data_IF_855568821055
#
_entry.id   IF_855568821055
#
_cell.length_a   1.000
_cell.length_b   1.000
_cell.length_c   1.000
_cell.angle_alpha   90.00
_cell.angle_beta   90.00
_cell.angle_gamma   90.00
#
_symmetry.space_group_name_H-M   'P 1'
#
loop_
_entity.id
_entity.type
_entity.pdbx_description
1 polymer ?
#
# COMPACT_ATOMS: atom_id res chain seq x y z
N UNK A 1 27.70 4.18 -23.57
CA UNK A 1 26.99 3.64 -22.29
C UNK A 1 26.18 5.37 -22.21
N UNK A 2 24.62 5.42 -22.14
CA UNK A 2 23.78 7.11 -22.05
C UNK A 2 23.94 6.81 -20.55
N UNK A 3 24.70 8.40 -20.33
CA UNK A 3 24.13 8.50 -18.85
C UNK A 3 23.41 8.72 -18.16
N UNK A 4 22.48 8.16 -17.24
CA UNK A 4 21.45 8.12 -16.30
C UNK A 4 21.07 9.20 -15.74
N UNK A 5 19.78 9.88 -15.19
CA UNK A 5 19.34 10.88 -14.62
C UNK A 5 19.19 10.85 -13.38
N UNK A 6 19.64 11.56 -12.51
CA UNK A 6 18.58 11.53 -10.97
C UNK A 6 17.50 12.18 -11.09
N UNK A 7 17.27 13.26 -12.23
CA UNK A 7 16.29 13.96 -12.21
C UNK A 7 14.90 13.63 -12.25
N UNK A 8 14.68 12.48 -12.82
CA UNK A 8 12.95 11.93 -12.47
C UNK A 8 12.84 11.51 -11.20
N UNK A 9 14.10 11.12 -10.24
CA UNK A 9 14.19 10.75 -9.34
C UNK A 9 13.40 12.34 -7.89
N UNK A 10 14.42 12.96 -8.14
CA UNK A 10 14.13 14.49 -7.91
C UNK A 10 12.61 14.83 -7.48
N UNK A 11 12.28 14.80 -9.16
CA UNK A 11 10.91 15.47 -9.23
C UNK A 11 10.38 14.71 -8.50
N UNK A 12 9.78 13.20 -8.87
CA UNK A 12 9.24 12.53 -7.84
C UNK A 12 9.25 12.79 -6.12
N UNK A 13 10.86 13.24 -6.00
CA UNK A 13 10.32 13.21 -4.43
C UNK A 13 10.36 14.75 -3.76
N UNK A 14 10.55 15.83 -4.73
CA UNK A 14 9.46 17.68 -4.44
C UNK A 14 7.98 17.12 -4.29
N UNK A 15 7.43 16.21 -5.65
CA UNK A 15 6.33 15.76 -5.55
C UNK A 15 5.50 15.81 -4.49
N UNK A 16 6.06 14.18 -3.42
CA UNK A 16 6.17 14.15 -2.59
C UNK A 16 6.00 15.01 -1.25
N UNK A 17 7.04 15.54 -1.15
CA UNK A 17 6.93 16.96 -0.13
C UNK A 17 5.82 17.45 -0.08
N UNK A 18 5.76 18.14 -1.33
CA UNK A 18 4.37 19.13 -1.91
C UNK A 18 3.40 18.17 -1.62
N UNK A 19 2.89 16.85 -1.75
CA UNK A 19 1.74 16.75 -1.26
C UNK A 19 1.66 15.80 0.15
N UNK A 20 2.76 16.11 0.95
CA UNK A 20 2.81 16.05 2.47
C UNK A 20 2.50 17.29 2.86
N UNK A 21 2.82 18.53 2.55
CA UNK A 21 2.28 19.54 2.41
C UNK A 21 1.11 20.04 2.73
N UNK A 22 0.31 19.89 0.98
CA UNK A 22 -1.10 19.96 1.06
C UNK A 22 -2.01 19.15 1.88
N UNK A 23 -1.49 18.30 1.73
CA UNK A 23 -2.45 16.77 2.65
C UNK A 23 -2.47 17.38 4.06
N UNK A 24 -1.49 17.86 4.46
CA UNK A 24 -1.17 17.93 6.26
C UNK A 24 -2.01 19.20 6.40
N UNK A 25 -1.62 20.92 5.21
CA UNK A 25 -2.73 21.71 5.48
C UNK A 25 -3.83 21.51 5.12
N UNK A 26 -4.70 20.65 4.36
CA UNK A 26 -6.00 20.45 4.26
C UNK A 26 -6.55 19.57 5.37
N UNK A 27 -5.91 18.26 6.08
CA UNK A 27 -5.95 17.14 7.09
C UNK A 27 -6.42 18.22 8.73
N UNK A 28 -5.55 19.46 8.57
CA UNK A 28 -5.65 19.92 9.87
C UNK A 28 -5.64 21.23 10.20
N UNK A 29 -5.16 22.19 9.09
CA UNK A 29 -5.05 23.58 9.11
C UNK A 29 -6.56 24.31 7.85
N UNK A 30 -7.03 23.59 7.22
CA UNK A 30 -8.06 23.95 6.18
C UNK A 30 -9.48 24.54 6.80
N UNK A 31 -9.89 23.40 7.54
CA UNK A 31 -10.69 23.58 8.44
C UNK A 31 -11.06 24.82 9.43
N UNK A 32 -12.61 25.20 9.08
CA UNK A 32 -12.87 26.75 10.11
C UNK A 32 -13.62 27.01 11.08
N UNK A 33 -13.66 25.51 11.53
CA UNK A 33 -14.38 24.85 12.88
C UNK A 33 -13.10 24.20 13.60
N UNK A 34 -13.25 24.56 15.03
CA UNK A 34 -12.05 23.71 15.81
C UNK A 34 -12.57 22.49 16.67
N UNK A 35 -13.54 21.81 15.79
CA UNK A 35 -13.73 20.34 17.04
C UNK A 35 -13.14 19.46 16.59
N UNK A 36 -12.20 19.19 16.03
CA UNK A 36 -10.91 18.93 16.42
C UNK A 36 -9.66 18.93 17.32
N UNK A 37 -9.42 20.25 16.98
CA UNK A 37 -8.40 20.86 18.20
C UNK A 37 -9.10 20.96 19.73
N UNK A 38 -10.85 21.14 19.77
CA UNK A 38 -11.45 21.14 21.14
C UNK A 38 -11.70 20.01 21.58
N UNK A 39 -11.67 18.35 20.61
CA UNK A 39 -11.89 17.26 21.11
C UNK A 39 -10.18 16.86 21.54
N UNK A 40 -9.04 17.10 21.13
CA UNK A 40 -7.67 16.90 21.94
C UNK A 40 -7.63 17.78 22.77
N UNK A 41 -8.07 18.86 23.16
CA UNK A 41 -8.08 19.54 24.25
C UNK A 41 -8.64 18.82 25.60
N UNK A 42 -9.74 18.82 25.06
CA UNK A 42 -10.95 17.96 26.20
C UNK A 42 -9.99 16.78 26.53
N UNK A 43 -9.30 15.89 25.75
CA UNK A 43 -8.82 14.78 26.59
C UNK A 43 -7.65 14.77 27.34
N UNK A 44 -7.17 16.22 27.47
CA UNK A 44 -6.02 16.00 28.28
C UNK A 44 -6.48 17.21 29.89
N UNK A 45 -7.48 16.67 30.10
CA UNK A 45 -8.03 17.54 31.79
C UNK A 45 -7.69 16.63 32.88
N UNK A 46 -7.33 17.13 33.31
CA UNK A 46 -6.65 16.25 35.06
C UNK A 46 -7.99 15.71 36.03
N UNK A 47 -8.96 16.06 35.72
CA UNK A 47 -10.26 15.28 36.31
C UNK A 47 -10.60 14.57 35.17
N UNK A 48 -10.35 13.90 34.04
CA UNK A 48 -10.69 12.36 33.34
C UNK A 48 -9.17 11.62 33.73
N UNK A 49 -8.43 11.79 34.07
CA UNK A 49 -7.50 11.01 34.40
C UNK A 49 -7.71 10.04 36.02
N UNK A 50 -9.05 10.65 36.39
CA UNK A 50 -9.45 10.12 38.04
C UNK A 50 -10.98 9.38 37.55
N UNK A 51 -11.28 8.87 35.98
CA UNK A 51 -12.40 8.25 35.57
C UNK A 51 -12.33 7.08 35.63
N UNK A 52 -13.10 6.24 36.04
CA UNK A 52 -13.21 4.74 36.04
C UNK A 52 -13.33 4.10 35.17
N UNK A 53 -13.87 4.64 33.79
CA UNK A 53 -13.47 4.23 32.08
C UNK A 53 -11.91 4.57 31.98
N UNK A 54 -11.05 5.37 32.65
CA UNK A 54 -9.58 5.44 32.90
C UNK A 54 -8.70 4.23 32.31
N UNK A 55 -8.67 3.30 31.28
CA UNK A 55 -8.10 2.26 31.29
C UNK A 55 -6.89 1.39 32.30
N UNK A 56 -6.37 2.68 32.23
CA UNK A 56 -4.73 2.57 33.14
C UNK A 56 -4.44 3.32 34.47
N UNK A 57 -6.18 3.73 34.59
CA UNK A 57 -6.04 4.65 36.01
C UNK A 57 -5.15 5.53 36.57
N UNK A 58 -4.62 6.33 35.03
CA UNK A 58 -3.30 7.63 34.97
C UNK A 58 -1.90 7.02 35.28
N UNK A 59 -2.10 5.30 35.31
CA UNK A 59 -0.59 5.30 34.95
C UNK A 59 0.03 5.58 33.86
N UNK A 60 -0.62 5.35 32.05
CA UNK A 60 -0.09 6.00 30.95
C UNK A 60 -0.55 6.70 30.69
N UNK A 61 -0.75 8.17 31.07
CA UNK A 61 -1.66 9.29 30.55
C UNK A 61 -1.67 9.52 29.11
N UNK A 62 -0.23 9.81 28.43
CA UNK A 62 0.11 9.39 27.32
C UNK A 62 -1.34 9.08 26.13
N UNK A 63 -0.76 7.45 26.50
CA UNK A 63 -2.10 6.22 26.02
C UNK A 63 -3.17 6.48 26.10
N UNK A 64 -3.54 6.88 27.14
CA UNK A 64 -5.18 7.60 27.60
C UNK A 64 -5.57 8.67 27.21
N UNK A 65 -4.71 9.44 26.94
CA UNK A 65 -4.89 10.85 26.08
C UNK A 65 -5.41 10.35 24.28
N UNK A 66 -4.39 9.56 24.24
CA UNK A 66 -4.54 9.21 22.59
C UNK A 66 -5.61 8.08 22.48
N UNK A 67 -6.07 7.14 23.29
CA UNK A 67 -7.36 6.64 23.19
C UNK A 67 -8.37 7.31 23.10
N UNK A 68 -8.43 8.01 24.10
CA UNK A 68 -9.53 9.16 24.26
C UNK A 68 -9.96 10.30 23.06
N UNK A 69 -8.71 10.95 22.59
CA UNK A 69 -8.73 11.58 20.93
C UNK A 69 -9.35 10.63 20.33
N UNK A 70 -8.63 9.45 20.27
CA UNK A 70 -8.98 8.84 18.83
C UNK A 70 -10.26 7.79 18.61
N UNK A 71 -10.88 7.13 19.98
CA UNK A 71 -11.94 6.88 20.15
C UNK A 71 -13.25 7.68 20.02
N UNK A 72 -12.88 9.00 20.59
CA UNK A 72 -13.61 10.22 20.33
C UNK A 72 -13.85 10.95 18.34
N UNK A 73 -12.70 10.64 18.07
CA UNK A 73 -12.75 11.05 16.45
C UNK A 73 -13.51 10.61 16.08
N UNK A 74 -13.05 8.70 16.24
CA UNK A 74 -13.57 7.53 15.76
C UNK A 74 -15.24 7.65 16.01
N UNK A 75 -15.63 7.83 17.17
CA UNK A 75 -17.47 8.08 17.33
C UNK A 75 -18.03 9.28 16.71
N UNK A 76 -17.16 10.56 16.25
CA UNK A 76 -17.93 11.61 16.02
C UNK A 76 -17.67 11.09 14.41
N UNK A 77 -16.88 10.37 13.80
CA UNK A 77 -17.03 10.41 12.51
C UNK A 77 -17.86 9.17 12.28
N UNK A 78 -18.23 7.95 12.57
CA UNK A 78 -19.50 7.42 12.67
C UNK A 78 -20.76 8.26 12.67
N UNK A 79 -21.00 8.95 13.36
CA UNK A 79 -22.28 9.61 13.89
C UNK A 79 -22.80 10.24 12.32
N UNK A 80 -22.10 11.01 11.31
CA UNK A 80 -22.30 11.29 10.15
C UNK A 80 -21.88 10.42 8.75
N UNK A 81 -23.06 10.50 8.25
CA UNK A 81 -22.56 9.83 6.67
C UNK A 81 -21.76 10.14 5.71
N UNK A 82 -21.40 11.36 5.41
CA UNK A 82 -20.64 11.77 4.82
C UNK A 82 -19.47 11.11 5.39
N UNK A 83 -18.64 11.49 6.96
CA UNK A 83 -17.25 11.04 7.51
C UNK A 83 -17.22 9.34 7.32
N UNK A 84 -18.23 8.34 7.68
CA UNK A 84 -18.39 7.14 6.97
C UNK A 84 -18.30 6.79 6.01
N UNK A 85 -18.51 7.44 4.98
CA UNK A 85 -18.18 7.50 3.88
C UNK A 85 -17.12 7.83 3.49
N UNK A 86 -16.41 9.42 3.92
CA UNK A 86 -14.91 9.59 3.63
C UNK A 86 -14.08 8.41 3.93
N UNK A 87 -14.07 7.92 5.09
CA UNK A 87 -13.53 6.78 5.62
C UNK A 87 -13.39 5.46 5.16
N UNK A 88 -14.71 4.87 4.27
CA UNK A 88 -14.57 3.84 3.41
C UNK A 88 -13.92 4.43 2.26
N UNK A 89 -13.45 5.00 1.58
CA UNK A 89 -12.62 5.61 1.11
C UNK A 89 -11.39 5.60 0.81
N UNK A 90 -10.82 6.37 2.41
CA UNK A 90 -9.94 6.09 2.66
C UNK A 90 -9.12 4.82 2.61
N UNK A 91 -10.15 3.88 3.23
CA UNK A 91 -9.23 2.00 3.53
C UNK A 91 -9.48 1.57 2.03
N UNK A 92 -10.05 1.96 1.33
CA UNK A 92 -10.19 1.69 0.02
C UNK A 92 -8.84 1.88 -0.59
N UNK A 93 -8.10 2.35 -0.39
CA UNK A 93 -6.81 2.87 -0.60
C UNK A 93 -5.77 3.09 -0.09
N UNK A 94 -5.64 2.61 1.41
CA UNK A 94 -4.84 1.95 2.18
C UNK A 94 -4.84 0.66 2.23
N UNK A 95 -5.95 -0.14 1.74
CA UNK A 95 -5.55 -1.49 1.83
C UNK A 95 -4.43 -2.05 0.88
N UNK A 96 -5.03 -1.16 -0.49
CA UNK A 96 -4.22 -1.69 -1.46
C UNK A 96 -2.33 -1.25 -1.32
N UNK A 97 -2.42 0.03 -0.84
CA UNK A 97 -0.79 0.19 -0.57
C UNK A 97 -0.48 -0.26 0.53
N UNK A 98 -0.85 -0.73 1.31
CA UNK A 98 -0.15 -1.33 2.98
C UNK A 98 -0.27 -3.07 2.09
N UNK A 99 -1.08 -3.63 1.53
CA UNK A 99 -0.72 -4.72 0.60
C UNK A 99 0.57 -4.98 -0.33
N UNK A 100 -0.05 -3.52 -1.09
CA UNK A 100 1.92 -3.94 -1.85
C UNK A 100 2.65 -3.76 -1.31
N UNK A 101 3.05 -2.80 -0.47
CA UNK A 101 4.72 -3.17 0.59
C UNK A 101 4.47 -4.01 1.15
N UNK A 102 3.55 -4.92 1.95
CA UNK A 102 3.64 -6.32 2.59
C UNK A 102 4.30 -7.22 1.39
N UNK A 103 3.59 -7.00 0.19
CA UNK A 103 4.25 -8.04 -0.61
C UNK A 103 5.62 -7.58 -1.09
N UNK A 104 5.77 -6.22 -1.28
CA UNK A 104 7.36 -5.79 -1.46
C UNK A 104 8.52 -6.04 -0.61
N UNK A 105 7.97 -5.69 0.70
CA UNK A 105 9.08 -6.13 2.31
C UNK A 105 8.93 -7.66 2.36
N UNK A 106 8.28 -8.80 1.64
CA UNK A 106 8.47 -10.35 2.01
C UNK A 106 8.85 -10.58 0.47
N UNK A 107 9.10 -9.80 -0.58
CA UNK A 107 9.61 -10.55 -1.67
C UNK A 107 11.21 -9.91 -1.49
N UNK A 108 11.68 -11.51 -2.30
CA UNK A 108 13.37 -11.65 -2.57
C UNK A 108 13.61 -10.64 -3.56
N UNK A 109 12.92 -10.55 -4.22
CA UNK A 109 13.39 -9.39 -5.47
C UNK A 109 13.73 -8.10 -5.42
N UNK A 110 12.86 -7.25 -4.24
CA UNK A 110 13.32 -6.02 -4.38
C UNK A 110 13.51 -5.68 -2.93
N UNK A 111 14.05 -6.40 -2.18
CA UNK A 111 14.72 -6.49 -0.94
C UNK A 111 15.74 -4.92 -0.51
N UNK A 112 15.36 -4.10 0.54
CA UNK A 112 15.98 -3.18 0.61
C UNK A 112 15.76 -2.93 2.25
N UNK A 113 16.71 -2.44 2.77
CA UNK A 113 16.45 -1.86 4.13
C UNK A 113 15.60 -0.81 4.64
N UNK A 114 15.37 0.12 3.43
CA UNK A 114 14.19 1.10 3.66
C UNK A 114 13.18 0.61 3.22
N UNK A 115 13.34 -0.44 2.24
CA UNK A 115 11.71 -1.66 1.84
C UNK A 115 11.77 -2.33 2.57
N UNK A 116 11.91 -2.66 4.11
CA UNK A 116 11.84 -3.33 5.27
C UNK A 116 10.09 -3.06 5.31
N UNK A 117 9.64 -3.90 5.87
CA UNK A 117 8.30 -4.13 6.55
C UNK A 117 8.36 -3.55 8.05
N UNK A 118 9.81 -3.49 8.37
CA UNK A 118 9.59 -2.75 9.85
C UNK A 118 9.22 -1.41 9.58
N UNK A 119 9.25 -0.14 8.49
CA UNK A 119 8.31 1.17 8.04
C UNK A 119 6.91 0.77 8.08
N UNK A 120 6.46 -0.56 7.60
CA UNK A 120 4.61 -0.46 7.82
C UNK A 120 4.59 -0.28 8.65
N UNK A 121 4.87 -1.03 9.82
CA UNK A 121 4.06 -0.77 11.66
C UNK A 121 4.39 1.09 11.94
N UNK A 122 5.70 1.27 11.66
CA UNK A 122 5.68 3.24 12.31
C UNK A 122 4.13 3.68 11.42
N UNK A 123 4.41 3.65 10.15
CA UNK A 123 3.64 3.95 9.35
C UNK A 123 2.02 4.21 9.12
N UNK A 124 1.37 2.66 9.86
CA UNK A 124 0.07 2.56 10.05
C UNK A 124 0.12 3.00 11.62
N UNK A 125 0.82 3.24 12.50
CA UNK A 125 1.05 3.83 13.50
C UNK A 125 0.81 4.97 14.10
N UNK A 126 2.03 5.68 13.39
CA UNK A 126 1.88 7.32 13.37
C UNK A 126 1.18 7.57 12.53
N UNK A 127 0.39 7.00 11.11
CA UNK A 127 -0.60 7.71 10.56
C UNK A 127 -2.11 7.37 11.10
N UNK A 128 -2.19 6.43 12.03
CA UNK A 128 -3.74 6.63 13.22
C UNK A 128 -3.82 7.70 13.77
N UNK A 129 -2.44 8.16 14.56
CA UNK A 129 -2.21 9.29 15.57
C UNK A 129 -2.10 10.75 14.49
N UNK A 130 -1.69 11.19 13.38
CA UNK A 130 -1.57 12.01 12.58
C UNK A 130 -1.97 12.18 11.41
N UNK A 131 -2.65 10.96 10.55
CA UNK A 131 -3.24 10.97 9.23
C UNK A 131 -2.19 10.14 8.85
N UNK A 132 -3.00 9.15 7.78
CA UNK A 132 -2.56 7.65 7.42
C UNK A 132 -2.12 8.84 6.10
N UNK A 133 -3.07 9.56 5.36
CA UNK A 133 -1.74 10.22 4.09
C UNK A 133 -0.98 11.07 3.95
N UNK A 134 -0.80 12.01 4.70
CA UNK A 134 0.09 12.72 4.70
C UNK A 134 1.31 11.75 5.21
N UNK A 135 1.70 10.88 6.11
CA UNK A 135 2.36 10.04 6.60
C UNK A 135 2.66 9.20 5.15
N UNK A 136 2.09 8.66 4.59
CA UNK A 136 1.92 8.04 2.96
C UNK A 136 2.99 8.86 2.35
N UNK A 137 2.78 9.69 1.75
CA UNK A 137 3.61 10.82 1.42
C UNK A 137 5.08 11.24 2.21
N UNK A 138 5.03 11.52 2.88
CA UNK A 138 6.07 11.40 4.09
C UNK A 138 7.09 9.89 3.55
N UNK A 139 6.33 8.84 3.89
CA UNK A 139 7.00 7.71 3.74
C UNK A 139 7.66 6.96 2.56
N UNK A 140 6.82 7.87 1.64
CA UNK A 140 7.05 7.63 0.01
C UNK A 140 8.32 8.34 -0.24
N UNK A 141 8.32 9.27 0.68
CA UNK A 141 9.48 10.40 -0.05
C UNK A 141 10.56 9.97 0.45
N UNK A 142 10.68 9.82 1.30
CA UNK A 142 11.36 9.65 2.69
C UNK A 142 12.55 7.89 2.66
N UNK A 143 11.66 7.22 2.81
CA UNK A 143 11.92 5.69 2.71
C UNK A 143 11.49 4.86 1.00
N UNK A 144 10.09 4.38 0.56
CA UNK A 144 9.80 4.22 -0.59
C UNK A 144 10.91 4.37 -1.78
N UNK A 145 11.24 5.77 -2.01
CA UNK A 145 11.48 6.34 -3.32
C UNK A 145 13.03 6.13 -3.13
N UNK A 146 13.79 5.94 -2.00
CA UNK A 146 15.49 5.80 -2.06
C UNK A 146 15.32 4.70 -2.32
N UNK A 147 14.23 3.73 -1.86
CA UNK A 147 14.69 2.55 -1.83
C UNK A 147 14.74 1.88 -2.85
N UNK A 148 13.39 2.18 -3.51
CA UNK A 148 13.45 2.00 -5.28
C UNK A 148 14.38 2.24 -5.92
N UNK A 149 15.16 3.20 -5.94
CA UNK A 149 16.37 4.13 -6.68
C UNK A 149 17.61 3.10 -6.40
N UNK A 150 17.87 2.61 -5.04
CA UNK A 150 18.61 1.65 -4.59
C UNK A 150 18.81 0.54 -5.08
N UNK A 151 17.48 -0.21 -5.34
CA UNK A 151 17.37 -1.78 -6.02
C UNK A 151 17.40 -1.18 -7.57
N UNK A 152 17.27 -0.65 -7.86
CA UNK A 152 17.96 0.11 -9.49
C UNK A 152 19.29 0.28 -9.76
N UNK A 153 19.88 0.63 -8.97
CA UNK A 153 21.37 0.87 -8.84
C UNK A 153 21.96 -0.70 -8.88
N UNK A 154 21.65 -1.32 -7.53
CA UNK A 154 22.02 -2.30 -6.90
C UNK A 154 21.87 -3.74 -7.96
N UNK A 155 20.70 -3.58 -8.45
CA UNK A 155 20.29 -4.56 -9.67
C UNK A 155 20.36 -4.97 -10.72
N UNK A 156 21.01 -6.19 -11.14
CA UNK A 156 21.84 -6.04 -12.54
C UNK A 156 21.18 -6.50 -13.46
N UNK A 157 20.53 -6.26 -14.77
CA UNK A 157 19.94 -6.24 -15.57
C UNK A 157 19.09 -7.62 -16.27
N UNK A 158 20.68 -8.83 -15.61
CA UNK A 158 20.71 -9.84 -15.71
C UNK A 158 20.01 -11.02 -14.93
N UNK A 159 19.56 -10.03 -13.48
CA UNK A 159 19.10 -10.85 -12.05
C UNK A 159 17.76 -11.56 -12.75
N UNK A 160 17.69 -12.44 -12.62
CA UNK A 160 16.08 -13.25 -12.84
C UNK A 160 15.03 -13.38 -11.56
N UNK A 161 13.90 -12.99 -11.99
CA UNK A 161 13.37 -12.94 -10.73
C UNK A 161 12.92 -14.37 -9.68
N UNK A 162 12.55 -14.53 -8.72
CA UNK A 162 12.68 -15.48 -7.86
C UNK A 162 11.28 -15.72 -7.09
N UNK A 163 10.82 -16.45 -7.26
CA UNK A 163 9.48 -17.02 -6.40
C UNK A 163 9.30 -16.39 -4.97
N UNK A 164 8.44 -15.45 -4.03
CA UNK A 164 8.32 -15.49 -2.88
C UNK A 164 7.96 -16.25 -2.04
N UNK A 165 7.97 -16.99 -1.37
CA UNK A 165 7.66 -18.07 -0.52
C UNK A 165 6.08 -18.23 -0.26
N UNK A 166 5.22 -19.73 -0.50
CA UNK A 166 4.16 -19.34 -0.18
C UNK A 166 3.45 -18.67 1.26
N UNK A 167 4.26 -19.16 2.20
CA UNK A 167 4.14 -18.46 3.96
C UNK A 167 4.25 -17.06 3.81
N UNK A 168 5.18 -16.59 2.86
CA UNK A 168 4.87 -14.99 2.93
C UNK A 168 3.43 -14.44 2.76
N UNK A 169 3.20 -15.20 1.54
CA UNK A 169 2.06 -14.72 0.48
C UNK A 169 0.60 -14.94 1.37
N UNK A 170 1.05 -15.62 2.30
CA UNK A 170 -0.35 -16.57 3.04
C UNK A 170 -0.17 -15.35 4.52
N UNK A 171 0.77 -14.95 4.88
CA UNK A 171 0.51 -14.03 6.13
C UNK A 171 -0.04 -12.75 5.52
N UNK A 172 0.48 -12.25 4.40
CA UNK A 172 0.46 -10.94 3.86
C UNK A 172 -1.01 -10.83 3.73
N UNK A 173 -2.00 -12.19 3.37
CA UNK A 173 -3.05 -12.15 2.66
C UNK A 173 -3.82 -11.91 4.43
N UNK A 174 -3.79 -13.22 5.07
CA UNK A 174 -3.94 -12.75 6.81
C UNK A 174 -4.29 -11.71 7.39
N UNK A 175 -3.52 -11.08 7.28
CA UNK A 175 -3.25 -9.49 8.15
C UNK A 175 -4.34 -8.57 7.74
N UNK A 176 -4.26 -8.86 5.72
CA UNK A 176 -5.43 -7.66 5.57
C UNK A 176 -6.52 -8.61 5.50
N UNK A 177 -6.87 -9.51 5.26
CA UNK A 177 -8.54 -10.41 5.62
C UNK A 177 -8.93 -9.87 7.39
N UNK A 178 -8.12 -9.82 8.04
CA UNK A 178 -7.58 -9.64 9.75
C UNK A 178 -8.30 -8.41 10.17
N UNK A 179 -7.51 -6.91 9.40
CA UNK A 179 -7.71 -5.56 9.44
C UNK A 179 -8.86 -5.37 8.48
N UNK A 180 -9.73 -5.75 7.28
CA UNK A 180 -10.59 -5.92 6.60
C UNK A 180 -11.50 -6.18 7.42
N UNK A 181 -11.80 -7.27 8.07
CA UNK A 181 -12.75 -7.58 8.65
C UNK A 181 -12.75 -7.14 10.44
N UNK A 182 -11.79 -6.06 10.79
CA UNK A 182 -11.86 -5.37 12.06
C UNK A 182 -12.45 -3.67 11.84
N UNK A 183 -11.96 -3.58 10.37
CA UNK A 183 -12.51 -2.24 9.73
C UNK A 183 -14.02 -2.50 9.42
N UNK A 184 -14.78 -3.64 8.94
CA UNK A 184 -16.40 -3.81 8.61
C UNK A 184 -16.33 -4.11 9.51
N UNK A 185 -16.34 -4.56 10.87
CA UNK A 185 -16.88 -4.10 12.29
C UNK A 185 -17.47 -2.74 12.94
N UNK A 186 -15.65 -1.83 12.70
CA UNK A 186 -16.01 -0.46 13.06
C UNK A 186 -16.93 0.28 12.46
N UNK A 187 -17.60 0.16 10.96
CA UNK A 187 -18.24 0.56 9.89
C UNK A 187 -19.84 0.30 10.58
N UNK A 188 -20.28 -1.00 10.37
CA UNK A 188 -21.20 -1.93 10.69
C UNK A 188 -22.04 -2.02 11.95
N UNK A 189 -21.28 -2.06 13.22
CA UNK A 189 -21.38 -2.39 14.45
C UNK A 189 -21.83 -1.66 14.58
N UNK A 190 -22.83 -1.45 16.13
CA UNK A 190 -23.59 -0.07 16.90
C UNK A 190 -22.68 0.72 17.52
N UNK A 191 -22.55 1.48 17.19
CA UNK A 191 -21.50 2.52 17.97
C UNK A 191 -21.35 2.34 19.48
N UNK A 192 -22.88 2.24 20.16
CA UNK A 192 -22.67 2.28 21.36
C UNK A 192 -22.99 0.67 21.89
N UNK A 193 -22.39 -0.51 21.11
CA UNK A 193 -22.17 -2.03 21.48
C UNK A 193 -20.41 -1.96 21.55
N UNK A 194 -20.44 -2.76 22.35
CA UNK A 194 -18.98 -3.26 22.87
C UNK A 194 -18.10 -3.89 21.88
N UNK A 195 -18.56 -4.39 20.42
CA UNK A 195 -18.10 -4.90 19.36
C UNK A 195 -17.53 -3.60 18.89
N UNK A 196 -18.30 -2.77 19.39
CA UNK A 196 -17.37 -1.46 17.69
C UNK A 196 -16.40 -1.09 18.73
N UNK A 197 -16.48 -0.60 20.22
CA UNK A 197 -15.41 -0.18 20.86
C UNK A 197 -14.24 -1.07 20.48
N UNK A 198 -14.41 -2.59 20.44
CA UNK A 198 -13.54 -3.28 20.09
C UNK A 198 -12.37 -3.27 18.84
N UNK A 199 -13.72 -3.14 17.76
CA UNK A 199 -13.20 -2.77 16.88
C UNK A 199 -12.62 -1.50 16.12
N UNK A 200 -12.90 -0.27 16.66
CA UNK A 200 -12.38 0.85 16.85
C UNK A 200 -10.91 0.87 17.51
N UNK A 201 -10.89 0.39 18.83
CA UNK A 201 -9.46 0.27 19.52
C UNK A 201 -8.67 -0.77 18.67
N UNK A 202 -8.98 -2.14 18.11
CA UNK A 202 -8.21 -2.43 17.36
C UNK A 202 -7.70 -1.93 15.79
N UNK A 203 -8.61 -0.78 15.11
CA UNK A 203 -7.87 0.30 14.19
C UNK A 203 -6.55 0.93 14.87
N UNK A 204 -6.74 1.37 16.51
CA UNK A 204 -5.74 2.64 16.68
C UNK A 204 -4.50 1.76 16.64
N UNK A 205 -4.58 0.07 16.79
CA UNK A 205 -3.22 -0.94 17.36
C UNK A 205 -3.04 -1.46 15.21
N UNK A 206 -3.91 -1.11 14.39
CA UNK A 206 -3.62 -1.92 13.36
C UNK A 206 -2.46 -1.87 12.69
N UNK A 207 -1.59 -1.34 13.10
CA UNK A 207 -0.23 -0.91 12.43
C UNK A 207 1.03 -2.26 13.68
N UNK A 208 0.43 -2.23 14.57
CA UNK A 208 0.85 -3.80 15.30
C UNK A 208 0.01 -5.22 14.36
N UNK A 209 -0.49 -5.27 13.64
CA UNK A 209 -0.47 -6.43 13.00
C UNK A 209 0.06 -7.02 11.76
N UNK A 210 1.04 -5.53 11.63
CA UNK A 210 1.76 -5.38 10.38
C UNK A 210 3.64 -6.19 10.87
N UNK A 211 3.52 -6.63 12.37
CA UNK A 211 4.88 -7.03 13.45
C UNK A 211 5.08 -8.92 11.91
N UNK A 212 3.96 -9.58 11.89
CA UNK A 212 4.43 -10.45 11.48
C UNK A 212 5.34 -10.27 9.39
N UNK A 213 4.71 -9.16 9.14
CA UNK A 213 5.70 -9.01 8.09
C UNK A 213 6.69 -8.06 8.01
N UNK A 214 6.87 -7.09 9.31
CA UNK A 214 8.26 -7.11 9.59
C UNK A 214 9.02 -8.11 9.72
N UNK A 215 8.80 -9.16 10.51
CA UNK A 215 9.73 -9.95 10.79
C UNK A 215 10.54 -11.11 9.95
N UNK A 216 9.42 -11.35 9.04
CA UNK A 216 9.13 -11.92 8.08
C UNK A 216 10.37 -10.81 6.62
N UNK A 217 10.39 -9.79 6.89
CA UNK A 217 11.32 -9.59 5.71
C UNK A 217 12.57 -9.01 6.10
N UNK A 218 12.91 -8.91 7.62
CA UNK A 218 14.44 -9.34 8.48
C UNK A 218 14.51 -10.73 7.82
N UNK A 219 13.74 -11.71 8.03
CA UNK A 219 14.17 -13.32 7.55
C UNK A 219 14.73 -13.41 6.02
N UNK A 220 13.58 -12.82 5.22
CA UNK A 220 13.68 -13.45 3.34
C UNK A 220 15.42 -12.84 3.10
N UNK A 221 16.15 -13.22 2.25
CA UNK A 221 17.03 -13.11 1.90
C UNK A 221 16.97 -12.46 0.31
N UNK A 222 17.76 -11.00 0.01
CA UNK A 222 17.82 -10.28 -0.63
C UNK A 222 18.61 -11.57 -2.20
N UNK A 223 17.96 -11.64 -2.86
CA UNK A 223 18.03 -12.02 -4.04
C UNK A 223 18.93 -10.83 -5.30
N UNK A 224 19.60 -10.69 -5.42
CA UNK A 224 20.80 -9.63 -6.32
C UNK A 224 21.86 -10.19 -7.36
N UNK A 225 22.18 -11.03 -7.51
CA UNK A 225 23.30 -11.74 -8.25
C UNK A 225 22.38 -12.69 -9.23
N UNK A 226 23.18 -13.44 -10.21
CA UNK A 226 22.18 -14.17 -11.11
C UNK A 226 22.65 -15.61 -10.67
N UNK A 227 23.80 -15.70 -10.18
CA UNK A 227 23.88 -17.23 -9.45
C UNK A 227 23.27 -18.10 -8.37
N UNK A 228 23.32 -16.30 -7.38
CA UNK A 228 21.84 -17.03 -6.15
C UNK A 228 20.34 -17.11 -6.71
N UNK A 229 20.01 -16.06 -7.83
CA UNK A 229 19.06 -16.48 -8.40
C UNK A 229 18.48 -17.89 -8.87
N UNK A 230 19.62 -18.38 -9.67
CA UNK A 230 19.66 -19.62 -10.15
C UNK A 230 19.40 -20.91 -9.59
N UNK A 231 20.44 -20.35 -8.59
CA UNK A 231 20.28 -21.35 -6.98
C UNK A 231 19.12 -21.38 -6.57
N UNK A 232 18.34 -20.51 -6.06
CA UNK A 232 17.10 -20.22 -5.66
C UNK A 232 15.84 -21.19 -6.43
N UNK A 233 15.92 -20.60 -7.78
CA UNK A 233 14.70 -20.93 -8.53
C UNK A 233 15.18 -22.69 -8.81
N UNK A 234 15.64 -23.03 -8.41
CA UNK A 234 16.14 -24.49 -8.90
C UNK A 234 15.65 -25.34 -7.21
N UNK A 235 15.11 -25.02 -6.67
CA UNK A 235 15.05 -25.24 -5.35
C UNK A 235 13.12 -25.26 -5.61
N UNK A 236 12.89 -24.66 -6.66
CA UNK A 236 11.26 -24.65 -6.33
C UNK A 236 10.49 -25.60 -8.08
N UNK A 237 9.97 -26.55 -7.81
CA UNK A 237 9.25 -26.89 -9.17
C UNK A 237 8.53 -26.26 -10.25
N UNK A 238 8.14 -26.85 -11.37
CA UNK A 238 7.63 -25.82 -12.03
C UNK A 238 5.98 -25.51 -11.57
N UNK A 239 5.10 -26.10 -10.84
CA UNK A 239 4.06 -25.69 -10.35
C UNK A 239 4.52 -24.24 -9.40
N UNK A 240 5.32 -24.56 -8.35
CA UNK A 240 5.52 -23.53 -7.36
C UNK A 240 5.94 -22.35 -7.86
N UNK A 241 6.51 -22.16 -8.97
CA UNK A 241 7.14 -20.85 -9.49
C UNK A 241 5.87 -20.73 -10.16
N UNK A 242 4.90 -21.31 -10.84
CA UNK A 242 3.77 -20.85 -11.09
C UNK A 242 2.80 -20.21 -10.21
N UNK A 243 2.84 -20.81 -9.29
CA UNK A 243 2.14 -20.69 -8.14
C UNK A 243 2.12 -19.45 -7.29
N UNK A 244 3.26 -18.91 -7.00
CA UNK A 244 3.74 -17.94 -6.54
C UNK A 244 3.21 -16.65 -6.99
N UNK A 245 3.78 -16.48 -8.21
CA UNK A 245 3.43 -15.64 -9.03
C UNK A 245 1.88 -15.54 -9.49
N UNK A 246 1.23 -16.94 -9.50
CA UNK A 246 -0.22 -16.55 -10.26
C UNK A 246 -1.16 -16.69 -9.13
N UNK A 247 -0.73 -16.66 -7.82
CA UNK A 247 -1.66 -16.40 -6.62
C UNK A 247 -2.13 -14.86 -6.23
N UNK A 248 -0.16 -14.08 -6.43
CA UNK A 248 0.03 -13.11 -6.36
C UNK A 248 -0.79 -11.57 -7.00
N UNK A 249 -0.59 -11.92 -8.19
CA UNK A 249 -1.23 -11.16 -9.49
C UNK A 249 -2.55 -11.55 -8.91
N UNK A 250 -3.51 -12.49 -8.62
CA UNK A 250 -4.65 -12.91 -8.93
C UNK A 250 -5.27 -12.66 -7.37
N UNK A 251 -4.33 -12.48 -6.76
CA UNK A 251 -5.14 -11.46 -5.29
C UNK A 251 -4.62 -10.10 -5.13
N UNK A 252 -3.88 -9.20 -6.04
CA UNK A 252 -4.33 -8.12 -6.78
C UNK A 252 -5.49 -8.09 -7.00
N UNK A 253 -6.12 -8.68 -8.39
CA UNK A 253 -7.45 -8.27 -8.69
C UNK A 253 -8.54 -8.47 -7.11
N UNK A 254 -8.40 -9.90 -6.68
CA UNK A 254 -9.38 -9.28 -5.71
C UNK A 254 -9.07 -8.25 -4.94
N UNK A 255 -8.19 -7.92 -4.43
CA UNK A 255 -7.60 -6.59 -3.74
C UNK A 255 -8.37 -5.36 -4.73
N UNK A 256 -7.82 -5.19 -5.85
CA UNK A 256 -9.00 -4.21 -6.36
C UNK A 256 -10.36 -4.40 -6.34
N UNK A 257 -10.58 -5.23 -6.51
CA UNK A 257 -12.94 -5.63 -6.30
C UNK A 257 -12.82 -5.48 -5.32
N UNK A 258 -12.28 -5.54 -4.02
CA UNK A 258 -12.74 -5.11 -2.78
C UNK A 258 -12.42 -3.09 -2.86
N UNK A 259 -11.55 -3.12 -3.03
CA UNK A 259 -11.31 -1.55 -2.77
C UNK A 259 -12.47 -1.46 -3.71
N UNK A 260 -12.67 -1.55 -4.70
CA UNK A 260 -13.87 -0.78 -5.69
C UNK A 260 -15.22 -0.96 -5.29
N UNK A 261 -15.63 -2.09 -4.08
CA UNK A 261 -16.75 -2.16 -3.34
C UNK A 261 -16.57 -0.75 -2.04
N UNK A 262 -15.92 -0.76 -1.55
CA UNK A 262 -15.93 -0.38 -0.75
C UNK A 262 -15.43 1.30 -1.18
N UNK A 263 -14.97 1.82 -2.11
CA UNK A 263 -15.23 2.82 -2.62
C UNK A 263 -16.37 3.45 -3.17
N UNK A 264 -17.06 2.73 -3.95
CA UNK A 264 -18.99 3.16 -4.43
C UNK A 264 -19.43 2.98 -3.36
N UNK A 265 -19.30 2.20 -1.77
CA UNK A 265 -20.40 2.05 -1.06
C UNK A 265 -19.75 3.60 -0.34
N UNK A 266 -18.24 3.93 -0.19
CA UNK A 266 -17.92 5.33 0.58
C UNK A 266 -18.83 6.44 -0.36
N UNK A 267 -18.91 6.50 -2.02
CA UNK A 267 -19.16 7.42 -2.55
C UNK A 267 -20.86 7.50 -2.63
N UNK A 268 -21.58 6.33 -2.60
CA UNK A 268 -22.48 6.03 -2.02
C UNK A 268 -23.08 6.88 -0.68
N UNK A 269 -22.45 6.41 0.01
CA UNK A 269 -22.46 7.48 1.20
C UNK A 269 -22.22 8.67 1.86
N UNK A 270 -21.61 9.55 1.01
CA UNK A 270 -21.10 10.74 0.59
C UNK A 270 -22.02 11.60 -0.01
N UNK A 271 -22.87 10.87 -1.06
CA UNK A 271 -23.30 11.71 -1.98
C UNK A 271 -24.66 11.84 -1.23
N UNK A 272 -25.20 10.86 -0.83
CA UNK A 272 -26.93 10.75 0.46
C UNK A 272 -26.31 11.60 1.77
N UNK A 273 -25.35 11.67 2.16
CA UNK A 273 -24.54 12.33 3.67
C UNK A 273 -25.16 14.26 2.63
N UNK A 274 -24.86 14.27 1.68
CA UNK A 274 -24.62 15.79 1.30
C UNK A 274 -26.02 16.26 0.31
N UNK A 275 -26.51 15.04 -0.41
CA UNK A 275 -27.66 15.64 -1.35
C UNK A 275 -29.00 15.13 -0.75
N UNK A 276 -29.05 13.90 -0.04
CA UNK A 276 -30.24 13.94 1.21
C UNK A 276 -30.33 14.29 2.38
N UNK A 277 -29.29 14.39 2.99
CA UNK A 277 -29.51 14.34 4.61
C UNK A 277 -29.02 16.20 5.00
N UNK A 278 -28.32 16.90 3.65
CA UNK A 278 -27.89 18.34 4.08
C UNK A 278 -26.65 18.44 4.97
N UNK A 279 -25.75 17.07 4.68
CA UNK A 279 -24.88 17.48 5.84
C UNK A 279 -23.66 18.01 5.46
N UNK A 280 -22.89 19.38 6.35
CA UNK A 280 -22.42 20.16 5.84
C UNK A 280 -20.70 19.26 6.67
N UNK A 281 -19.79 19.73 5.84
CA UNK A 281 -18.24 19.61 6.04
C UNK A 281 -17.94 19.98 7.42
N UNK A 282 -17.08 19.17 8.19
CA UNK A 282 -16.78 19.75 9.38
C UNK A 282 -15.42 19.42 9.48
N UNK A 283 -14.94 20.08 10.63
CA UNK A 283 -13.53 19.37 10.86
C UNK A 283 -13.18 18.06 10.65
N UNK A 284 -13.60 17.12 10.87
CA UNK A 284 -13.86 15.49 10.82
C UNK A 284 -13.83 15.11 8.73
N UNK A 285 -14.93 15.82 8.51
CA UNK A 285 -14.57 15.87 7.08
C UNK A 285 -13.41 16.51 6.07
N UNK A 286 -12.61 17.89 6.72
CA UNK A 286 -11.39 18.37 6.28
C UNK A 286 -10.20 17.37 6.51
N UNK A 287 -10.36 16.74 7.79
CA UNK A 287 -9.23 15.36 7.97
C UNK A 287 -8.90 14.30 7.03
N UNK A 288 -9.96 13.94 6.66
CA UNK A 288 -10.81 12.91 5.94
C UNK A 288 -10.28 13.12 4.17
N UNK A 289 -10.28 14.87 3.79
CA UNK A 289 -10.04 14.74 2.81
C UNK A 289 -8.69 14.95 2.44
N UNK A 290 -7.80 15.50 3.28
CA UNK A 290 -6.25 15.70 3.57
C UNK A 290 -6.00 13.89 3.69
N UNK A 291 -6.50 12.98 4.11
CA UNK A 291 -6.13 11.59 4.22
C UNK A 291 -6.80 10.93 2.75
N UNK A 292 -7.51 10.65 2.74
CA UNK A 292 -7.92 10.19 1.44
C UNK A 292 -7.13 11.23 0.34
N UNK A 293 -6.78 12.23 0.60
CA UNK A 293 -5.87 12.61 -1.29
C UNK A 293 -4.61 12.18 -0.69
N UNK A 294 -4.13 12.09 0.36
CA UNK A 294 -2.69 12.00 0.76
C UNK A 294 -2.13 10.46 0.15
N UNK A 295 -3.32 9.80 0.82
CA UNK A 295 -3.30 7.85 0.21
C UNK A 295 -3.55 7.82 -1.08
N UNK A 296 -3.88 8.74 -1.71
CA UNK A 296 -4.28 8.94 -3.06
C UNK A 296 -3.08 9.14 -4.03
N UNK A 297 -2.36 10.12 -3.75
CA UNK A 297 -1.26 10.70 -4.21
C UNK A 297 -0.41 9.94 -3.77
N UNK A 298 -0.19 9.13 -3.10
CA UNK A 298 1.23 8.67 -2.38
C UNK A 298 1.09 7.02 -3.49
N UNK A 299 -0.05 6.77 -3.81
CA UNK A 299 -0.68 5.44 -4.41
C UNK A 299 0.10 5.60 -5.75
N UNK A 300 -0.47 7.08 -6.39
CA UNK A 300 0.44 7.83 -7.60
C UNK A 300 1.69 7.51 -7.98
N UNK A 301 2.02 8.40 -6.98
CA UNK A 301 3.81 8.52 -7.05
C UNK A 301 4.20 7.34 -7.18
N UNK A 302 4.01 6.21 -6.14
CA UNK A 302 4.44 4.52 -5.89
C UNK A 302 4.57 4.09 -7.08
N UNK A 303 3.85 4.18 -7.73
CA UNK A 303 3.13 3.52 -9.18
C UNK A 303 3.87 4.50 -10.56
N UNK A 304 4.35 5.68 -10.36
CA UNK A 304 5.05 6.27 -11.41
C UNK A 304 6.71 6.19 -10.34
N UNK A 305 7.19 5.95 -9.83
CA UNK A 305 8.35 5.76 -8.81
C UNK A 305 8.97 4.29 -9.55
N UNK A 306 7.74 3.03 -9.67
CA UNK A 306 8.24 1.94 -10.00
C UNK A 306 8.08 2.09 -11.63
N UNK A 307 7.43 2.48 -12.35
CA UNK A 307 7.57 2.61 -13.74
C UNK A 307 8.46 3.88 -14.45
N UNK A 308 9.37 4.45 -13.23
CA UNK A 308 10.41 5.37 -13.38
C UNK A 308 11.78 4.16 -12.93
N UNK A 309 11.48 3.49 -12.43
CA UNK A 309 12.67 2.84 -11.39
C UNK A 309 12.67 0.86 -11.83
N UNK A 310 12.21 -0.09 -11.19
CA UNK A 310 12.25 -1.13 -11.75
C UNK A 310 11.23 -1.75 -13.02
N UNK A 311 10.26 -1.09 -12.99
CA UNK A 311 8.71 -1.20 -14.32
C UNK A 311 9.47 -0.30 -15.45
N UNK A 312 10.29 0.37 -15.84
CA UNK A 312 10.88 1.02 -17.49
C UNK A 312 10.32 -0.10 -18.76
N UNK A 313 9.75 0.74 -18.89
CA UNK A 313 9.81 0.01 -20.32
C UNK A 313 10.63 0.78 -21.91
N UNK A 314 10.89 1.88 -21.73
CA UNK A 314 11.75 2.38 -21.81
C UNK A 314 13.24 1.76 -22.96
N UNK A 315 13.80 2.34 -24.05
CA UNK A 315 14.50 1.70 -24.65
C UNK A 315 15.71 1.42 -23.68
N UNK A 316 16.13 2.44 -23.31
CA UNK A 316 17.15 3.19 -22.48
C UNK A 316 16.41 3.46 -21.35
N UNK A 317 17.08 2.82 -19.88
CA UNK A 317 16.43 3.28 -18.68
C UNK A 317 16.67 4.72 -18.29
N UNK A 318 15.89 5.89 -18.03
CA UNK A 318 16.12 6.75 -17.70
C UNK A 318 16.73 6.97 -16.69
N UNK A 319 17.11 6.14 -15.33
CA UNK A 319 17.85 6.43 -14.14
C UNK A 319 19.33 5.65 -14.13
N UNK A 320 19.52 4.29 -14.70
CA UNK A 320 20.03 3.67 -14.83
C UNK A 320 21.29 3.84 -16.28
N UNK A 321 21.04 4.30 -17.11
CA UNK A 321 21.10 4.70 -18.53
C UNK A 321 21.45 3.15 -19.06
N UNK A 322 21.12 2.06 -18.77
CA UNK A 322 21.17 0.45 -19.30
C UNK A 322 20.07 0.63 -20.33
N UNK A 323 20.64 -0.17 -21.68
CA UNK A 323 19.74 -1.14 -22.33
C UNK A 323 18.91 -1.52 -21.86
N UNK A 324 17.41 -1.81 -22.38
CA UNK A 324 16.17 -2.44 -22.02
C UNK A 324 16.81 -3.86 -21.95
N UNK A 325 16.28 -5.01 -21.34
CA UNK A 325 17.38 -6.27 -21.40
C UNK A 325 15.76 -6.95 -22.51
N UNK A 326 16.77 -7.70 -23.29
CA UNK A 326 16.44 -9.27 -24.03
C UNK A 326 14.72 -9.49 -23.91
N UNK A 327 15.01 -10.11 -22.56
CA UNK A 327 13.94 -11.17 -21.58
C UNK A 327 12.96 -9.93 -21.20
N UNK A 328 13.15 -8.80 -21.30
CA UNK A 328 11.89 -7.25 -20.95
C UNK A 328 11.56 -7.88 -22.18
N UNK A 329 12.02 -7.68 -23.72
CA UNK A 329 11.17 -7.76 -24.97
C UNK A 329 10.65 -8.47 -25.22
N UNK A 330 10.86 -9.44 -25.21
CA UNK A 330 10.43 -10.99 -25.23
C UNK A 330 9.21 -11.09 -24.27
N UNK A 331 9.27 -11.02 -22.93
CA UNK A 331 8.34 -10.73 -22.20
C UNK A 331 7.06 -10.16 -22.41
N UNK A 332 7.34 -9.26 -22.84
CA UNK A 332 6.39 -8.34 -23.52
C UNK A 332 5.34 -8.88 -24.62
N UNK A 333 6.00 -9.40 -25.88
CA UNK A 333 5.72 -9.64 -27.10
C UNK A 333 5.15 -11.17 -26.31
N UNK A 334 5.63 -11.59 -25.64
CA UNK A 334 4.47 -13.14 -25.27
C UNK A 334 3.25 -12.69 -24.42
N UNK A 335 3.33 -11.56 -23.67
CA UNK A 335 2.02 -11.06 -22.69
C UNK A 335 1.17 -10.70 -23.77
N UNK A 336 1.62 -9.76 -24.65
CA UNK A 336 0.50 -9.32 -25.88
C UNK A 336 0.19 -10.25 -26.47
N UNK A 337 0.42 -11.50 -26.76
CA UNK A 337 -0.03 -12.41 -27.60
C UNK A 337 -1.28 -13.57 -26.74
N UNK A 338 -0.60 -13.15 -25.47
CA UNK A 338 -1.40 -14.30 -24.24
C UNK A 338 -1.89 -13.51 -23.21
N UNK A 339 -2.54 -12.03 -22.90
CA UNK A 339 -2.72 -11.35 -21.98
C UNK A 339 -3.74 -12.10 -20.92
N UNK A 340 -3.73 -12.56 -19.78
CA UNK A 340 -4.28 -12.81 -18.66
C UNK A 340 -5.18 -12.04 -18.43
N UNK A 341 -5.38 -10.59 -18.69
CA UNK A 341 -5.94 -9.83 -18.13
C UNK A 341 -6.56 -8.90 -18.70
N UNK A 342 -6.63 -7.32 -18.48
CA UNK A 342 -7.26 -6.54 -19.48
C UNK A 342 -5.72 -5.56 -19.72
N UNK A 343 -5.03 -5.74 -20.73
CA UNK A 343 -3.92 -4.59 -20.66
C UNK A 343 -3.77 -3.32 -20.90
N UNK A 344 -5.14 -3.13 -22.07
CA UNK A 344 -5.58 -1.82 -21.42
C UNK A 344 -5.67 -1.09 -20.44
N UNK A 345 -6.59 -1.45 -19.27
CA UNK A 345 -7.08 -1.78 -18.33
C UNK A 345 -5.86 -1.24 -17.45
N UNK A 346 -4.95 -2.60 -17.26
CA UNK A 346 -3.73 -2.81 -16.63
C UNK A 346 -2.40 -2.09 -17.04
N UNK A 347 -2.51 -1.48 -17.96
CA UNK A 347 -0.68 -1.31 -18.73
C UNK A 347 -1.03 0.52 -19.15
N UNK A 348 -2.25 0.47 -19.83
CA UNK A 348 -2.08 2.05 -20.41
C UNK A 348 -2.13 2.84 -18.87
N UNK A 349 -1.75 4.67 -19.64
CA UNK A 349 -1.70 5.47 -18.88
C UNK A 349 -3.05 5.99 -18.58
N UNK A 350 -3.96 6.06 -20.14
CA UNK A 350 -5.62 6.21 -20.06
C UNK A 350 -6.03 5.37 -18.78
N UNK A 351 -5.88 3.49 -19.34
CA UNK A 351 -6.42 3.19 -18.83
C UNK A 351 -6.30 2.86 -17.03
N UNK A 352 -5.36 3.60 -16.64
CA UNK A 352 -5.08 3.87 -15.00
C UNK A 352 -5.63 5.07 -14.80
N UNK A 353 -5.99 6.21 -15.41
CA UNK A 353 -6.97 6.93 -15.31
C UNK A 353 -8.18 6.59 -15.06
N UNK A 354 -8.82 6.02 -16.34
CA UNK A 354 -10.12 5.66 -15.96
C UNK A 354 -10.37 4.67 -15.27
N UNK A 355 -9.72 3.36 -14.42
CA UNK A 355 -9.86 2.85 -13.82
C UNK A 355 -9.29 3.69 -12.35
N UNK A 356 -8.84 4.87 -11.76
CA UNK A 356 -8.84 5.30 -10.81
C UNK A 356 -10.42 6.16 -10.82
N UNK A 357 -10.81 6.45 -11.83
CA UNK A 357 -12.00 7.56 -11.63
C UNK A 357 -13.31 6.97 -11.55
N UNK A 358 -13.04 5.79 -11.87
CA UNK A 358 -14.48 4.46 -11.83
C UNK A 358 -14.15 3.45 -10.75
N UNK A 359 -13.33 3.19 -10.17
CA UNK A 359 -13.13 2.00 -8.99
C UNK A 359 -12.07 2.87 -8.03
N UNK A 360 -11.90 3.85 -7.83
CA UNK A 360 -10.78 4.47 -7.21
C UNK A 360 -9.16 4.46 -7.32
N UNK A 361 -8.20 5.36 -6.89
CA UNK A 361 -6.67 4.84 -7.36
C UNK A 361 -6.07 3.40 -6.85
N UNK A 362 -7.17 3.31 -5.95
CA UNK A 362 -6.84 1.77 -5.01
C UNK A 362 -6.61 0.69 -6.06
N UNK A 363 -8.15 0.18 -6.44
CA UNK A 363 -8.40 -0.41 -7.92
C UNK A 363 -7.61 -0.27 -9.26
N UNK A 364 -7.01 1.26 -9.26
CA UNK A 364 -6.19 1.39 -10.57
C UNK A 364 -4.66 0.48 -9.81
N UNK A 365 -4.59 0.94 -9.03
CA UNK A 365 -3.13 1.02 -8.63
C UNK A 365 -2.62 -0.98 -7.96
N UNK A 366 -3.79 -1.67 -7.88
CA UNK A 366 -3.94 -2.76 -7.92
C UNK A 366 -4.17 -3.75 -9.26
N UNK A 367 -4.38 -3.23 -10.44
CA UNK A 367 -4.97 -3.28 -11.48
C UNK A 367 -3.49 -3.92 -11.94
N UNK A 368 -2.86 -2.48 -11.86
CA UNK A 368 -1.55 -2.18 -12.15
C UNK A 368 -0.24 -2.91 -11.82
N UNK A 369 -0.63 -3.46 -10.64
CA UNK A 369 0.76 -3.87 -9.90
C UNK A 369 0.20 -5.86 -10.50
N UNK A 370 -0.95 -5.95 -10.47
CA UNK A 370 -1.46 -7.40 -10.91
C UNK A 370 -0.63 -7.97 -12.18
N UNK A 371 -0.35 -7.02 -13.50
CA UNK A 371 0.48 -6.78 -14.47
C UNK A 371 1.24 -7.21 -14.48
N UNK A 372 1.93 -6.79 -13.29
CA UNK A 372 3.73 -6.36 -13.24
C UNK A 372 3.77 -7.98 -12.31
N UNK A 373 3.18 -8.64 -11.87
CA UNK A 373 3.33 -9.83 -11.26
C UNK A 373 2.98 -10.82 -12.33
N UNK A 374 2.29 -10.90 -13.24
CA UNK A 374 1.86 -11.37 -14.33
C UNK A 374 3.55 -11.72 -15.06
N UNK A 375 3.60 -10.08 -15.53
CA UNK A 375 5.12 -10.13 -16.39
C UNK A 375 6.34 -10.60 -15.30
N UNK A 376 6.60 -10.63 -13.64
CA UNK A 376 8.09 -11.23 -13.09
C UNK A 376 7.49 -12.95 -13.34
N UNK A 377 6.09 -13.24 -13.35
CA UNK A 377 5.65 -14.66 -13.25
C UNK A 377 6.41 -15.52 -14.95
N UNK A 378 5.75 -14.62 -15.76
CA UNK A 378 6.65 -14.98 -17.05
C UNK A 378 7.65 -14.95 -17.17
N UNK A 379 8.88 -14.13 -16.36
CA UNK A 379 10.08 -14.17 -16.79
C UNK A 379 10.81 -15.16 -15.42
N UNK A 380 10.13 -15.46 -14.48
CA UNK A 380 11.00 -16.87 -13.33
C UNK A 380 10.32 -17.88 -14.38
N UNK A 381 9.21 -18.22 -14.92
CA UNK A 381 8.91 -19.72 -15.74
C UNK A 381 10.11 -19.80 -16.69
N UNK A 382 10.20 -18.85 -17.83
CA UNK A 382 11.59 -18.71 -18.65
C UNK A 382 12.56 -18.85 -18.36
N UNK A 383 12.58 -18.47 -17.12
CA UNK A 383 14.22 -18.52 -16.13
C UNK A 383 14.39 -19.91 -15.56
N UNK A 384 13.68 -20.75 -15.15
CA UNK A 384 13.29 -22.00 -14.53
C UNK A 384 13.68 -22.80 -15.35
N UNK A 385 12.81 -22.69 -17.05
CA UNK A 385 12.95 -23.59 -17.76
C UNK A 385 14.79 -23.46 -18.55
N UNK A 386 15.56 -22.84 -18.50
CA UNK A 386 16.28 -22.49 -18.54
C UNK A 386 17.38 -22.82 -18.00
N UNK A 387 17.43 -22.37 -16.80
CA UNK A 387 17.99 -23.40 -15.59
C UNK A 387 17.90 -24.87 -15.25
N UNK A 388 16.82 -24.99 -15.55
CA UNK A 388 16.68 -26.54 -14.61
C UNK A 388 16.37 -27.50 -15.92
N UNK A 389 15.36 -27.18 -16.87
CA UNK A 389 14.98 -28.12 -18.07
C UNK A 389 15.75 -27.92 -19.19
N UNK A 390 16.87 -26.90 -19.34
CA UNK A 390 17.99 -27.29 -20.49
C UNK A 390 19.23 -27.62 -19.59
N UNK A 391 20.03 -27.27 -18.87
CA UNK A 391 20.88 -27.39 -18.08
C UNK A 391 21.06 -28.82 -17.21
N UNK A 392 19.76 -28.60 -16.84
CA UNK A 392 19.61 -30.62 -16.26
C UNK A 392 19.46 -31.35 -17.44
N UNK A 393 19.43 -31.05 -19.32
CA UNK A 393 19.78 -32.47 -19.98
C UNK A 393 21.75 -32.52 -19.56
N UNK A 394 22.01 -31.55 -19.82
CA UNK A 394 23.58 -31.39 -20.17
C UNK A 394 24.47 -32.39 -18.98
N UNK A 395 23.48 -32.85 -17.86
CA UNK A 395 24.39 -33.25 -16.57
C UNK A 395 23.95 -34.81 -16.86
N UNK A 396 23.02 -35.17 -17.59
CA UNK A 396 22.54 -36.45 -18.28
C UNK A 396 23.51 -37.07 -19.53
#
# INVERSE_FOLDING_TARGET
>A
MAKGSILPILTLAVAGVLAFAATTYTAFLLSPDNKLRALAQSCNLPSRQKLPTDFTNGALPLLDNTLCTTMGFFKANTAKRLNVGLFSIMIAFTLPLSYRLSFQAASPNRKSLLNSGVFLVPLNIIGAAAGVGPWSCLFYTFVYLPAAYSSTKASKASVLPVPSPSSNIYIANLVHVLFGTTVALAVFADPEGALWHHAALAIQFAGLSYLPIAWLSLRTPKVNDEVESRSVIRRFDAEGVSYAFERTWSYYRKMAAFSAFIYWYGLNRIIRGVWVNGERLDAFSYFWFGDVGGVALALILLVAAEKTTFRNKDAIHPVSGEPRSPLDMECDKAIAKAPAGSPWLEKTTTGFIVASLVGGPGFAASMWWCSGEEELGWKARKSWRETVAVDGKKAK
#
